data_IF_492732465827
#
_entry.id   IF_492732465827
#
_cell.length_a   1.000
_cell.length_b   1.000
_cell.length_c   1.000
_cell.angle_alpha   90.00
_cell.angle_beta   90.00
_cell.angle_gamma   90.00
#
_symmetry.space_group_name_H-M   'P 1'
#
loop_
_entity.id
_entity.type
_entity.pdbx_description
1 polymer ?
#
# COMPACT_ATOMS: atom_id res chain seq x y z
N UNK A 1 2.38 17.80 4.15
CA UNK A 1 1.34 19.24 4.94
C UNK A 1 -0.24 19.16 4.05
N UNK A 2 -0.34 19.68 3.06
CA UNK A 2 -1.67 19.85 2.24
C UNK A 2 -2.65 18.41 2.98
N UNK A 3 -2.56 17.23 2.09
CA UNK A 3 -2.96 15.94 3.03
C UNK A 3 -3.28 15.69 3.84
N UNK A 4 -2.88 16.19 4.82
CA UNK A 4 -2.71 16.58 6.48
C UNK A 4 -3.95 17.43 6.82
N UNK A 5 -3.84 18.57 6.16
CA UNK A 5 -4.69 19.52 6.43
C UNK A 5 -6.12 19.25 5.47
N UNK A 6 -6.36 19.01 4.35
CA UNK A 6 -7.39 18.43 4.14
C UNK A 6 -8.03 17.34 4.42
N UNK A 7 -7.21 16.00 5.40
CA UNK A 7 -7.89 15.00 6.11
C UNK A 7 -8.37 15.71 7.51
N UNK A 8 -7.74 16.62 8.38
CA UNK A 8 -7.76 17.24 9.34
C UNK A 8 -9.26 18.25 9.25
N UNK A 9 -9.28 19.43 8.02
CA UNK A 9 -10.13 19.47 7.72
C UNK A 9 -11.38 18.87 7.80
N UNK A 10 -11.86 17.80 6.65
CA UNK A 10 -12.78 16.72 6.28
C UNK A 10 -13.07 15.98 8.15
N UNK A 11 -12.06 16.04 9.02
CA UNK A 11 -12.70 15.45 10.25
C UNK A 11 -13.03 16.10 11.05
N UNK A 12 -12.70 17.91 10.79
CA UNK A 12 -13.72 19.20 11.54
C UNK A 12 -14.94 18.73 11.20
N UNK A 13 -15.15 18.95 9.73
CA UNK A 13 -16.28 19.13 8.78
C UNK A 13 -17.43 17.75 9.58
N UNK A 14 -16.86 16.81 9.39
CA UNK A 14 -17.45 15.37 10.03
C UNK A 14 -18.22 15.50 11.31
N UNK A 15 -17.45 15.91 11.71
CA UNK A 15 -17.45 16.08 13.67
C UNK A 15 -18.26 17.22 13.41
N UNK A 16 -18.76 18.39 13.18
CA UNK A 16 -19.23 19.46 13.00
C UNK A 16 -20.85 19.46 12.42
N UNK A 17 -20.89 18.26 11.69
CA UNK A 17 -22.36 17.99 10.93
C UNK A 17 -23.11 16.29 11.46
N UNK A 18 -22.16 15.45 12.35
CA UNK A 18 -22.52 14.35 13.01
C UNK A 18 -23.22 14.95 14.13
N UNK A 19 -25.06 15.28 13.98
CA UNK A 19 -25.44 15.00 15.06
C UNK A 19 -26.38 13.48 15.45
N UNK A 20 -25.67 13.36 16.55
CA UNK A 20 -26.09 11.52 17.45
C UNK A 20 -25.42 10.45 17.42
N UNK A 21 -25.39 9.56 17.79
CA UNK A 21 -24.61 8.03 17.61
C UNK A 21 -23.18 8.14 17.15
N UNK A 22 -21.99 8.93 17.61
CA UNK A 22 -21.16 8.98 16.42
C UNK A 22 -20.46 7.46 16.17
N UNK A 23 -20.89 7.67 14.63
CA UNK A 23 -19.83 6.26 13.24
C UNK A 23 -18.85 5.68 13.94
N UNK A 24 -18.89 4.47 14.66
CA UNK A 24 -17.86 3.73 15.27
C UNK A 24 -16.43 4.53 14.35
N UNK A 25 -15.92 4.69 12.87
CA UNK A 25 -14.76 5.01 12.61
C UNK A 25 -14.39 6.58 12.76
N UNK A 26 -15.29 7.35 13.08
CA UNK A 26 -14.80 8.85 13.59
C UNK A 26 -14.36 8.46 15.40
N UNK A 27 -14.65 7.82 15.88
CA UNK A 27 -14.62 7.31 17.30
C UNK A 27 -12.89 6.82 17.23
N UNK A 28 -12.61 6.60 16.22
CA UNK A 28 -10.86 5.45 15.59
C UNK A 28 -10.14 6.23 15.14
N UNK A 29 -10.73 7.48 14.87
CA UNK A 29 -9.63 8.14 14.11
C UNK A 29 -8.95 7.78 13.13
N UNK A 30 -7.46 8.06 13.08
CA UNK A 30 -6.75 7.63 11.83
C UNK A 30 -6.83 6.13 11.90
N UNK A 31 -7.32 5.65 12.29
CA UNK A 31 -7.00 4.16 12.80
C UNK A 31 -8.25 3.58 12.20
N UNK A 32 -8.99 4.41 11.72
CA UNK A 32 -10.24 3.44 11.12
C UNK A 32 -10.24 2.75 9.92
N UNK A 33 -11.18 1.75 9.86
CA UNK A 33 -11.01 0.46 8.95
C UNK A 33 -9.52 -0.38 8.88
N UNK A 34 -8.75 -0.29 8.07
CA UNK A 34 -8.10 -1.51 7.69
C UNK A 34 -6.53 -0.83 8.90
N UNK A 35 -6.34 0.12 9.81
CA UNK A 35 -5.59 0.86 10.16
C UNK A 35 -6.03 -0.04 11.96
N UNK A 36 -7.32 -0.31 12.09
CA UNK A 36 -8.29 -1.23 13.23
C UNK A 36 -7.80 -2.61 13.20
N UNK A 37 -7.89 -3.10 11.83
CA UNK A 37 -7.26 -4.86 11.90
C UNK A 37 -5.40 -4.79 11.79
N UNK A 38 -5.11 -4.05 11.35
CA UNK A 38 -3.30 -3.79 11.62
C UNK A 38 -3.32 -3.37 13.21
N UNK A 39 -3.60 -2.73 13.54
CA UNK A 39 -3.50 -2.65 15.58
C UNK A 39 -4.02 -3.98 15.58
N UNK A 40 -4.84 -4.19 16.15
CA UNK A 40 -5.51 -5.32 16.25
C UNK A 40 -4.64 -7.09 15.91
N UNK A 41 -4.16 -6.94 14.66
CA UNK A 41 -2.91 -7.42 14.10
C UNK A 41 -1.11 -7.82 14.96
N UNK A 42 -1.07 -6.63 15.49
CA UNK A 42 -0.10 -6.64 16.28
C UNK A 42 -0.15 -7.09 18.04
N UNK A 43 -1.51 -6.56 18.49
CA UNK A 43 -1.67 -7.38 19.43
C UNK A 43 -2.10 -8.95 19.36
N UNK A 44 -2.42 -9.43 18.82
CA UNK A 44 -3.64 -10.92 18.94
C UNK A 44 -2.99 -12.03 18.23
N UNK A 45 -1.78 -11.37 17.06
CA UNK A 45 -1.24 -11.96 15.84
C UNK A 45 -1.93 -12.60 15.13
N UNK A 46 -1.98 -13.44 14.50
CA UNK A 46 -2.41 -14.22 13.16
C UNK A 46 -3.83 -14.89 13.70
N UNK A 47 -3.32 -16.07 14.95
CA UNK A 47 -3.92 -16.86 15.55
C UNK A 47 -5.16 -16.31 16.14
N UNK A 48 -5.07 -15.10 17.24
CA UNK A 48 -5.93 -15.05 17.48
C UNK A 48 -6.94 -13.33 17.12
N UNK A 49 -6.63 -13.58 15.62
CA UNK A 49 -7.70 -12.81 14.36
C UNK A 49 -8.40 -14.09 13.89
N UNK A 50 -9.77 -13.52 13.41
CA UNK A 50 -10.49 -13.93 12.21
C UNK A 50 -9.68 -14.76 10.92
N UNK A 51 -10.24 -15.03 10.25
CA UNK A 51 -9.40 -15.74 9.02
C UNK A 51 -9.10 -14.63 8.47
N UNK A 52 -10.29 -13.77 7.98
CA UNK A 52 -9.95 -12.62 7.33
C UNK A 52 -9.17 -11.77 7.02
N UNK A 53 -8.35 -11.97 8.56
CA UNK A 53 -6.85 -11.24 8.60
C UNK A 53 -5.85 -11.69 8.30
N UNK A 54 -6.06 -12.66 7.46
CA UNK A 54 -4.59 -13.40 6.51
C UNK A 54 -4.82 -12.59 5.01
N UNK A 55 -5.45 -11.88 4.92
CA UNK A 55 -5.80 -11.20 3.78
C UNK A 55 -4.52 -10.00 4.01
N UNK A 56 -4.40 -9.44 5.09
CA UNK A 56 -2.86 -8.36 5.72
C UNK A 56 -1.91 -8.88 5.63
N UNK A 57 -0.99 -8.80 4.61
CA UNK A 57 0.81 -9.31 4.25
C UNK A 57 0.91 -8.53 5.47
N UNK A 58 1.98 -9.65 6.11
CA UNK A 58 2.55 -9.43 7.75
C UNK A 58 3.76 -8.11 7.49
N UNK A 59 4.06 -7.60 6.68
CA UNK A 59 5.25 -6.83 6.34
C UNK A 59 5.10 -5.24 7.36
N UNK A 60 4.00 -4.86 7.10
CA UNK A 60 3.68 -3.64 7.45
C UNK A 60 3.49 -3.55 9.36
N UNK A 61 2.77 -5.16 9.53
CA UNK A 61 2.34 -5.27 11.06
C UNK A 61 3.68 -5.13 12.17
N UNK A 62 5.41 -6.30 10.84
CA UNK A 62 6.04 -6.83 11.41
C UNK A 62 7.24 -5.12 11.50
N UNK A 63 7.34 -4.17 10.44
CA UNK A 63 7.56 -3.36 10.93
C UNK A 63 7.30 -2.39 11.27
N UNK A 64 5.92 -2.09 12.08
CA UNK A 64 5.21 -1.17 12.95
C UNK A 64 5.77 -2.25 14.36
N UNK A 65 5.77 -3.44 14.56
CA UNK A 65 6.11 -3.86 15.69
C UNK A 65 7.81 -3.36 16.20
N UNK A 66 8.39 -3.69 15.40
CA UNK A 66 9.49 -3.08 15.34
C UNK A 66 9.49 -1.48 15.74
N UNK A 67 8.98 -0.41 15.00
CA UNK A 67 8.96 0.84 15.55
C UNK A 67 8.78 0.62 17.25
N UNK A 68 7.43 -0.20 17.34
CA UNK A 68 6.91 0.01 18.72
C UNK A 68 7.62 -0.44 19.80
N UNK A 69 8.36 -1.34 19.56
CA UNK A 69 9.40 -1.73 20.61
C UNK A 69 10.28 -0.69 21.13
N UNK A 70 10.68 0.35 19.69
CA UNK A 70 11.58 1.42 20.26
C UNK A 70 11.28 2.61 20.43
N UNK A 71 9.85 2.95 19.77
CA UNK A 71 9.34 4.32 20.41
C UNK A 71 8.08 3.97 21.01
N UNK A 72 8.18 5.10 21.94
CA UNK A 72 7.62 5.58 22.96
C UNK A 72 5.63 5.54 22.55
N UNK A 73 4.70 5.37 22.64
CA UNK A 73 3.19 6.24 22.64
C UNK A 73 2.79 4.56 22.00
N UNK A 74 2.92 3.05 21.88
CA UNK A 74 2.41 2.26 21.97
C UNK A 74 1.88 1.68 20.12
N UNK A 75 0.87 0.55 20.24
CA UNK A 75 1.18 -0.09 18.78
C UNK A 75 0.10 1.47 17.61
N UNK A 76 -0.94 2.01 17.89
CA UNK A 76 -1.27 3.10 17.39
C UNK A 76 -0.60 4.05 16.57
N UNK A 77 0.24 4.53 17.42
CA UNK A 77 1.33 5.42 17.23
C UNK A 77 2.54 4.73 16.11
N UNK A 78 3.08 3.48 16.43
CA UNK A 78 3.64 3.23 15.65
C UNK A 78 3.59 2.93 14.25
N UNK A 79 2.35 2.29 14.03
CA UNK A 79 1.60 2.24 12.71
C UNK A 79 1.72 3.57 12.23
N UNK A 80 1.16 4.74 13.08
CA UNK A 80 0.58 5.80 12.60
C UNK A 80 2.22 6.47 11.83
N UNK A 81 3.34 6.41 12.74
CA UNK A 81 5.37 6.93 12.07
C UNK A 81 5.40 5.89 11.18
N UNK A 82 5.10 5.02 11.01
CA UNK A 82 5.77 3.59 9.67
C UNK A 82 4.84 4.44 8.64
N UNK A 83 3.73 4.47 8.93
CA UNK A 83 2.67 4.93 7.34
C UNK A 83 3.04 6.41 7.30
N UNK A 84 3.32 7.06 7.98
CA UNK A 84 3.77 8.75 7.63
C UNK A 84 5.05 8.65 7.42
N UNK A 85 5.55 8.18 7.97
CA UNK A 85 7.39 8.40 7.32
C UNK A 85 7.80 7.26 5.73
N UNK A 86 7.04 6.16 6.06
CA UNK A 86 6.60 5.79 4.43
C UNK A 86 6.72 6.57 3.33
N UNK A 87 5.11 7.29 3.92
CA UNK A 87 4.62 8.16 2.61
C UNK A 87 5.87 9.44 2.17
N UNK A 88 6.36 9.94 3.44
CA UNK A 88 7.40 10.85 3.55
C UNK A 88 8.51 10.28 3.12
N UNK A 89 9.45 9.35 2.74
CA UNK A 89 10.26 8.58 1.74
C UNK A 89 9.88 8.25 0.58
N UNK A 90 8.56 7.96 0.53
CA UNK A 90 8.15 7.70 -0.83
C UNK A 90 7.88 8.76 -1.82
N UNK A 91 7.28 10.30 -1.22
CA UNK A 91 7.41 11.02 -1.96
C UNK A 91 9.06 11.86 -2.70
N UNK A 92 9.92 11.48 -1.52
CA UNK A 92 11.32 11.70 -1.67
C UNK A 92 11.75 11.32 -2.59
N UNK A 93 11.67 10.06 -2.93
CA UNK A 93 11.86 9.13 -3.60
C UNK A 93 11.38 8.80 -4.80
N UNK A 94 10.06 9.04 -5.21
CA UNK A 94 9.39 9.86 -6.16
C UNK A 94 9.70 10.51 -7.12
N UNK A 95 10.10 11.93 -5.77
CA UNK A 95 10.69 13.48 -6.85
C UNK A 95 12.02 13.00 -7.58
N UNK A 96 12.80 12.12 -6.38
CA UNK A 96 14.26 11.57 -7.16
C UNK A 96 14.50 11.02 -8.17
N UNK A 97 13.29 9.86 -8.34
CA UNK A 97 13.09 8.64 -9.64
C UNK A 97 12.63 9.73 -10.89
N UNK A 98 11.61 10.52 -10.89
CA UNK A 98 10.68 11.58 -11.65
C UNK A 98 11.75 12.28 -12.31
N UNK A 99 13.33 13.00 -11.34
CA UNK A 99 14.17 13.82 -11.67
C UNK A 99 15.56 12.92 -12.62
N UNK A 100 15.71 11.56 -12.17
CA UNK A 100 16.04 10.73 -13.22
C UNK A 100 15.57 10.37 -14.44
N UNK A 101 14.68 10.46 -14.50
CA UNK A 101 13.72 9.56 -15.55
C UNK A 101 13.54 11.32 -16.88
N UNK A 102 13.24 12.17 -15.91
CA UNK A 102 12.78 13.39 -17.12
C UNK A 102 13.92 14.73 -17.32
N UNK A 103 14.82 14.46 -15.93
CA UNK A 103 15.65 15.81 -16.19
C UNK A 103 15.06 17.40 -15.39
N UNK A 104 13.86 17.14 -15.56
CA UNK A 104 12.97 18.65 -15.04
C UNK A 104 12.24 18.49 -13.86
N UNK A 105 13.36 19.61 -12.78
CA UNK A 105 12.05 19.20 -11.45
C UNK A 105 11.06 20.04 -11.29
N UNK A 106 10.51 20.82 -12.57
CA UNK A 106 9.16 21.20 -12.05
C UNK A 106 8.08 19.69 -12.39
N UNK A 107 8.52 18.67 -13.49
CA UNK A 107 8.30 17.84 -13.56
C UNK A 107 8.01 16.90 -12.82
N UNK A 108 9.27 17.13 -11.43
CA UNK A 108 9.60 15.79 -10.35
C UNK A 108 8.33 16.17 -9.21
N UNK A 109 8.73 17.97 -9.09
CA UNK A 109 7.59 18.60 -8.56
C UNK A 109 5.94 18.03 -8.44
N UNK A 110 5.35 18.54 -9.81
CA UNK A 110 4.10 18.11 -10.10
C UNK A 110 3.90 17.06 -9.92
N UNK A 111 4.75 15.87 -10.04
CA UNK A 111 4.42 14.58 -9.90
C UNK A 111 4.25 13.82 -8.34
N UNK A 112 4.75 14.80 -6.92
CA UNK A 112 5.18 14.80 -6.01
C UNK A 112 3.35 15.03 -5.74
N UNK A 113 2.82 16.70 -6.53
CA UNK A 113 1.48 16.78 -5.85
C UNK A 113 0.17 16.34 -6.13
N UNK A 114 0.76 15.85 -7.36
CA UNK A 114 -0.18 14.72 -7.88
C UNK A 114 -0.44 13.53 -7.22
N UNK A 115 0.43 12.97 -6.70
CA UNK A 115 0.44 11.95 -5.05
C UNK A 115 -0.33 12.51 -4.53
N UNK A 116 0.04 13.60 -3.55
CA UNK A 116 -0.38 13.79 -2.74
C UNK A 116 -1.74 14.73 -2.22
N UNK A 117 -2.21 15.05 -3.81
CA UNK A 117 -3.61 15.40 -4.29
C UNK A 117 -4.39 14.58 -4.53
N UNK A 118 -4.09 13.42 -5.11
CA UNK A 118 -5.08 12.62 -5.92
C UNK A 118 -6.62 12.33 -4.71
N UNK A 119 -7.42 12.05 -5.52
CA UNK A 119 -8.35 11.95 -4.67
C UNK A 119 -8.47 10.83 -3.16
N UNK A 120 -7.37 9.62 -3.51
CA UNK A 120 -7.69 8.50 -2.45
C UNK A 120 -6.34 9.05 -1.26
N UNK A 121 -5.53 10.11 -1.92
CA UNK A 121 -4.32 10.46 -1.14
C UNK A 121 -4.59 10.32 0.53
N UNK A 122 -6.09 10.79 1.09
CA UNK A 122 -6.27 10.43 2.64
C UNK A 122 -5.85 9.19 3.09
N UNK A 123 -5.18 7.97 2.55
CA UNK A 123 -4.96 6.49 2.45
C UNK A 123 -3.51 6.80 2.97
N UNK A 124 -2.80 8.14 2.62
CA UNK A 124 -1.20 7.88 3.04
C UNK A 124 -0.76 8.73 3.87
N UNK A 125 -2.44 8.85 4.90
CA UNK A 125 -2.07 10.09 6.45
C UNK A 125 -2.43 8.98 7.42
N UNK A 126 -3.47 8.04 7.29
CA UNK A 126 -3.95 7.02 7.88
C UNK A 126 -3.31 5.83 8.08
N UNK A 127 -3.42 5.04 9.03
CA UNK A 127 -2.56 4.01 9.89
C UNK A 127 -2.84 2.80 8.98
N UNK A 128 -2.32 2.87 8.03
CA UNK A 128 -2.51 2.07 6.39
C UNK A 128 -0.62 1.61 5.73
N UNK A 129 -1.01 0.76 5.26
CA UNK A 129 0.25 0.35 4.42
C UNK A 129 0.76 0.54 3.11
N UNK A 130 0.21 1.57 2.48
CA UNK A 130 0.06 2.21 1.24
C UNK A 130 1.46 3.18 1.33
N UNK A 131 1.81 3.74 2.58
CA UNK A 131 2.84 4.84 3.05
C UNK A 131 4.31 3.87 2.75
N UNK A 132 4.54 2.76 3.22
CA UNK A 132 5.91 2.07 2.83
C UNK A 132 5.74 1.42 1.94
N UNK A 133 4.73 0.77 1.38
CA UNK A 133 4.65 0.15 0.64
C UNK A 133 5.02 1.14 -1.14
N UNK A 134 4.85 2.18 -0.79
CA UNK A 134 5.04 2.91 -2.26
C UNK A 134 6.68 3.85 -2.23
N UNK A 135 7.11 3.77 -0.82
CA UNK A 135 8.47 3.72 -0.51
C UNK A 135 9.26 2.77 -1.27
N UNK A 136 8.88 1.29 -0.79
CA UNK A 136 9.60 0.07 -0.64
C UNK A 136 9.37 0.12 -2.77
N UNK A 137 8.28 0.08 -3.22
CA UNK A 137 8.18 0.26 -4.72
C UNK A 137 9.28 1.53 -5.36
N UNK A 138 9.01 2.60 -5.17
CA UNK A 138 9.84 3.44 -5.49
C UNK A 138 11.22 3.49 -5.61
N UNK A 139 11.80 3.22 -4.60
CA UNK A 139 12.38 2.29 -3.97
C UNK A 139 13.28 1.36 -5.52
N UNK A 140 12.68 0.30 -5.47
CA UNK A 140 12.71 -0.63 -5.81
C UNK A 140 13.58 0.01 -7.54
N UNK A 141 12.06 0.29 -7.68
CA UNK A 141 12.30 1.24 -9.15
C UNK A 141 13.66 1.86 -9.57
N UNK A 142 14.39 3.22 -8.98
CA UNK A 142 15.03 3.93 -9.27
C UNK A 142 16.41 3.01 -8.16
N UNK A 143 16.86 1.61 -7.69
CA UNK A 143 17.42 1.28 -7.39
C UNK A 143 17.89 -0.10 -8.89
N UNK A 144 17.35 -0.48 -9.13
CA UNK A 144 17.18 -1.61 -10.57
C UNK A 144 17.74 0.10 -11.88
N UNK A 145 17.31 1.20 -11.50
CA UNK A 145 17.42 2.33 -13.08
C UNK A 145 19.68 2.26 -12.40
N UNK A 146 19.65 2.06 -11.13
CA UNK A 146 21.10 2.19 -10.75
C UNK A 146 21.96 0.73 -10.75
N UNK A 147 21.30 -0.29 -11.34
CA UNK A 147 21.63 -2.05 -10.96
C UNK A 147 22.12 -2.25 -9.82
N UNK A 148 20.89 -1.52 -9.06
CA UNK A 148 21.65 -2.52 -7.35
C UNK A 148 20.90 -3.32 -7.34
N UNK A 149 20.87 -4.41 -7.61
CA UNK A 149 20.22 -5.84 -7.91
C UNK A 149 19.95 -6.34 -6.25
N UNK A 150 20.67 -6.30 -5.46
CA UNK A 150 20.32 -7.11 -4.33
C UNK A 150 19.67 -5.88 -3.71
N UNK A 151 19.92 -4.61 -3.20
CA UNK A 151 19.08 -3.74 -2.38
C UNK A 151 17.76 -3.36 -3.03
N UNK A 152 17.45 -4.12 -4.45
CA UNK A 152 16.51 -3.81 -5.23
C UNK A 152 15.52 -4.85 -4.98
N UNK A 153 15.95 -6.48 -4.63
CA UNK A 153 15.84 -7.52 -4.49
C UNK A 153 15.05 -7.41 -3.06
N UNK A 154 15.71 -6.79 -1.91
CA UNK A 154 15.13 -6.64 -0.74
C UNK A 154 14.15 -5.56 -0.89
N UNK A 155 14.03 -4.79 -1.61
CA UNK A 155 12.57 -4.12 -1.74
C UNK A 155 11.68 -4.63 -2.18
N UNK A 156 12.17 -5.49 -3.21
CA UNK A 156 10.82 -5.80 -4.12
C UNK A 156 10.27 -7.08 -2.93
N UNK A 157 10.86 -7.85 -2.13
CA UNK A 157 10.59 -8.29 -1.21
C UNK A 157 9.65 -7.80 -0.03
N UNK A 158 10.30 -7.02 0.30
CA UNK A 158 9.56 -6.23 1.51
C UNK A 158 8.49 -5.66 0.98
N UNK A 159 8.43 -5.07 -0.37
CA UNK A 159 7.07 -4.65 -0.87
C UNK A 159 5.65 -5.66 -0.79
N UNK A 160 6.38 -7.12 -1.49
CA UNK A 160 5.30 -7.74 -1.85
C UNK A 160 4.94 -8.88 -0.20
N UNK A 161 6.05 -8.53 0.96
CA UNK A 161 5.64 -8.57 2.12
C UNK A 161 4.71 -8.04 3.24
N UNK A 162 4.47 -6.30 2.53
CA UNK A 162 3.79 -5.77 2.75
C UNK A 162 2.29 -5.68 2.05
N UNK A 163 2.19 -5.72 0.90
CA UNK A 163 1.18 -6.51 0.00
C UNK A 163 1.09 -7.08 -0.85
N UNK A 164 -0.03 -8.43 -1.27
CA UNK A 164 0.48 -8.86 -2.73
C UNK A 164 0.56 -8.66 -4.11
N UNK A 165 0.11 -6.80 -4.39
CA UNK A 165 0.60 -6.51 -5.69
C UNK A 165 2.31 -6.04 -5.37
N UNK A 166 2.95 -5.91 -4.35
CA UNK A 166 4.70 -5.85 -4.61
C UNK A 166 4.87 -7.20 -5.41
N UNK A 167 4.24 -8.47 -5.39
CA UNK A 167 4.87 -9.35 -6.53
C UNK A 167 5.35 -8.71 -7.88
N UNK A 168 4.42 -7.98 -8.27
CA UNK A 168 4.25 -7.39 -9.79
C UNK A 168 5.85 -6.61 -9.70
N UNK A 169 6.36 -6.49 -9.06
CA UNK A 169 7.78 -5.78 -9.46
C UNK A 169 8.37 -6.55 -10.38
N UNK A 170 8.18 -8.10 -10.38
CA UNK A 170 8.72 -8.96 -11.43
C UNK A 170 8.88 -8.33 -12.62
N UNK A 171 7.72 -7.33 -13.00
CA UNK A 171 7.94 -6.75 -14.15
C UNK A 171 8.42 -5.79 -14.67
N UNK A 172 8.63 -4.69 -14.15
CA UNK A 172 10.02 -3.99 -13.61
C UNK A 172 11.06 -4.29 -13.83
N UNK A 173 11.48 -5.57 -13.13
CA UNK A 173 12.82 -6.05 -12.63
C UNK A 173 13.16 -6.85 -13.94
N UNK A 174 12.38 -7.69 -14.31
CA UNK A 174 12.60 -8.17 -15.82
C UNK A 174 12.85 -7.12 -16.91
N UNK A 175 12.09 -5.87 -16.78
CA UNK A 175 12.54 -4.64 -17.99
C UNK A 175 13.92 -3.87 -17.73
N UNK A 176 13.93 -4.08 -16.47
CA UNK A 176 15.38 -3.71 -15.70
C UNK A 176 16.54 -4.73 -16.25
N UNK A 177 16.03 -6.40 -16.45
CA UNK A 177 17.28 -6.68 -16.31
C UNK A 177 17.31 -7.39 -17.96
N UNK A 178 16.38 -7.03 -18.95
CA UNK A 178 16.67 -7.40 -20.16
C UNK A 178 17.69 -6.19 -21.16
N UNK A 179 17.78 -4.90 -20.28
CA UNK A 179 18.19 -3.54 -20.98
C UNK A 179 19.96 -4.12 -20.81
N UNK A 180 20.41 -3.99 -22.26
CA UNK A 180 21.85 -3.71 -22.21
C UNK A 180 22.47 -3.50 -20.95
N UNK A 181 23.01 -4.14 -20.02
CA UNK A 181 23.65 -3.75 -19.04
C UNK A 181 24.78 -2.95 -19.20
N UNK A 182 25.24 -1.89 -17.92
CA UNK A 182 26.39 -1.16 -17.96
C UNK A 182 27.67 -1.54 -17.20
N UNK A 183 26.92 -2.22 -16.52
CA UNK A 183 28.07 -2.51 -15.71
C UNK A 183 27.86 -4.71 -15.55
N UNK A 184 29.11 -5.05 -16.02
CA UNK A 184 29.20 -6.63 -15.59
C UNK A 184 28.86 -7.69 -14.63
N UNK A 185 28.13 -7.09 -13.78
CA UNK A 185 28.03 -7.56 -12.62
C UNK A 185 26.71 -8.78 -12.56
N UNK A 186 26.66 -9.61 -12.16
CA UNK A 186 26.05 -10.24 -11.43
C UNK A 186 24.64 -11.16 -12.09
N UNK A 187 24.95 -11.99 -12.92
CA UNK A 187 23.44 -12.80 -13.09
C UNK A 187 22.91 -13.63 -11.94
N UNK A 188 23.40 -13.89 -10.63
CA UNK A 188 22.63 -14.43 -9.60
C UNK A 188 21.78 -12.96 -9.29
N UNK A 189 22.52 -11.69 -9.16
CA UNK A 189 21.66 -10.27 -8.28
C UNK A 189 20.18 -10.15 -9.42
N UNK A 190 20.74 -10.46 -10.69
CA UNK A 190 19.81 -10.27 -11.44
C UNK A 190 18.65 -11.37 -11.59
N UNK A 191 18.61 -12.28 -11.23
CA UNK A 191 17.70 -13.38 -10.72
C UNK A 191 16.90 -13.46 -9.64
N UNK A 192 17.80 -12.90 -8.23
CA UNK A 192 17.03 -12.27 -7.14
C UNK A 192 16.20 -11.41 -7.28
N UNK A 193 16.62 -10.28 -8.47
CA UNK A 193 15.19 -9.11 -8.19
C UNK A 193 14.07 -9.49 -8.78
N UNK A 194 14.16 -10.24 -9.39
CA UNK A 194 12.93 -11.09 -10.03
C UNK A 194 12.53 -12.06 -9.61
N UNK A 195 13.03 -12.52 -8.88
CA UNK A 195 12.47 -13.57 -8.22
C UNK A 195 11.82 -13.46 -6.67
N UNK A 196 12.71 -12.24 -6.34
CA UNK A 196 12.39 -11.82 -4.73
C UNK A 196 10.62 -11.41 -4.28
N UNK A 197 10.50 -10.48 -5.23
CA UNK A 197 9.32 -10.14 -4.88
C UNK A 197 8.23 -11.66 -5.03
N UNK A 198 8.20 -12.25 -5.72
CA UNK A 198 6.78 -13.31 -6.22
C UNK A 198 7.51 -14.69 -5.35
N UNK A 199 8.44 -14.67 -4.50
CA UNK A 199 8.93 -15.74 -3.70
C UNK A 199 8.72 -14.88 -2.09
N UNK A 200 8.49 -13.87 -1.97
CA UNK A 200 8.00 -13.46 -0.62
C UNK A 200 6.56 -13.79 -0.72
N UNK A 201 5.92 -12.91 -1.37
CA UNK A 201 4.27 -13.49 -1.81
C UNK A 201 4.06 -14.63 -1.31
N UNK A 202 4.91 -15.25 -2.58
CA UNK A 202 4.15 -16.95 -2.39
C UNK A 202 4.34 -17.78 -1.09
N UNK A 203 5.84 -17.47 -0.46
CA UNK A 203 6.12 -17.74 0.72
C UNK A 203 5.11 -17.37 2.16
N UNK A 204 4.37 -16.16 1.64
CA UNK A 204 3.74 -15.49 2.81
C UNK A 204 1.98 -16.14 2.79
N UNK A 205 1.84 -16.47 1.46
CA UNK A 205 0.83 -17.40 0.90
C UNK A 205 0.71 -18.87 1.36
N UNK A 206 1.61 -19.34 1.34
CA UNK A 206 1.79 -20.66 1.73
C UNK A 206 2.01 -21.08 2.97
N UNK A 207 2.53 -20.32 4.02
CA UNK A 207 2.35 -20.13 5.25
C UNK A 207 1.17 -20.03 6.03
N UNK A 208 0.28 -19.18 5.24
CA UNK A 208 -0.98 -18.77 5.35
C UNK A 208 -1.90 -20.37 5.15
N UNK A 209 -1.56 -20.51 3.80
CA UNK A 209 -2.58 -21.51 3.72
C UNK A 209 -2.46 -23.06 4.69
N UNK A 210 -0.93 -23.42 5.08
CA UNK A 210 -0.42 -24.75 5.61
C UNK A 210 -0.97 -24.94 6.95
N UNK A 211 -1.42 -23.29 7.55
CA UNK A 211 -1.34 -22.99 8.93
C UNK A 211 -2.52 -22.99 9.38
N UNK A 212 -3.60 -22.12 8.36
CA UNK A 212 -4.93 -22.12 8.62
C UNK A 212 -5.77 -23.59 7.59
N UNK A 213 -4.66 -24.43 7.32
CA UNK A 213 -5.38 -25.23 6.15
C UNK A 213 -6.48 -24.80 5.39
N UNK A 214 -6.45 -23.90 4.66
CA UNK A 214 -7.22 -22.92 3.24
C UNK A 214 -6.53 -22.51 2.50
N UNK A 215 -6.70 -23.53 0.95
CA UNK A 215 -5.87 -23.39 0.16
C UNK A 215 -6.10 -21.73 -0.24
N UNK A 216 -4.62 -20.96 -0.42
CA UNK A 216 -4.43 -19.95 -1.23
C UNK A 216 -5.32 -18.92 -0.23
N UNK A 217 -5.23 -18.82 1.21
CA UNK A 217 -5.98 -18.54 2.25
C UNK A 217 -6.20 -16.83 1.89
N UNK A 218 -5.28 -16.35 2.19
CA UNK A 218 -4.93 -15.01 1.73
C UNK A 218 -5.77 -14.53 0.33
N UNK A 219 -5.66 -15.10 -0.80
CA UNK A 219 -6.17 -14.71 -2.19
C UNK A 219 -7.91 -15.04 -1.95
N UNK A 220 -8.07 -16.12 -1.49
CA UNK A 220 -9.75 -16.89 -1.15
C UNK A 220 -10.84 -15.94 -0.63
N UNK A 221 -9.85 -15.28 0.84
CA UNK A 221 -10.63 -14.77 1.69
C UNK A 221 -11.31 -13.20 0.84
N UNK A 222 -9.60 -12.71 0.51
CA UNK A 222 -9.69 -11.23 -0.41
C UNK A 222 -10.95 -11.55 -1.28
N UNK A 223 -10.83 -13.07 -2.33
CA UNK A 223 -11.67 -13.11 -3.66
C UNK A 223 -13.77 -12.96 -2.53
N UNK A 224 -13.71 -13.54 -1.20
CA UNK A 224 -15.11 -13.44 -0.70
C UNK A 224 -15.35 -12.49 -0.50
N UNK A 225 -14.31 -11.15 0.13
CA UNK A 225 -14.65 -9.91 0.40
C UNK A 225 -15.07 -9.01 -0.57
N UNK A 226 -14.53 -9.11 -1.95
CA UNK A 226 -13.95 -8.05 -2.64
C UNK A 226 -14.89 -8.24 -4.10
N UNK A 227 -14.88 -9.87 -4.31
CA UNK A 227 -15.65 -10.43 -5.93
C UNK A 227 -14.20 -10.56 -6.77
N UNK A 228 -14.03 -11.04 -7.36
CA UNK A 228 -13.99 -11.76 -8.27
C UNK A 228 -12.91 -10.86 -9.45
N UNK A 229 -11.18 -10.93 -9.56
CA UNK A 229 -10.46 -10.03 -10.36
C UNK A 229 -11.52 -9.42 -11.45
N UNK A 230 -11.46 -8.45 -11.56
CA UNK A 230 -12.17 -7.33 -12.97
C UNK A 230 -11.39 -7.02 -14.21
N UNK A 231 -11.23 -7.47 -15.16
CA UNK A 231 -10.58 -6.43 -16.12
C UNK A 231 -10.38 -5.13 -15.91
N UNK A 232 -9.27 -4.25 -15.82
CA UNK A 232 -9.65 -2.99 -15.17
C UNK A 232 -9.55 -1.99 -16.46
N UNK A 233 -9.17 -2.36 -17.91
CA UNK A 233 -10.19 -1.28 -18.67
C UNK A 233 -11.68 -1.73 -19.15
N UNK A 234 -12.28 -3.30 -18.56
CA UNK A 234 -13.97 -3.22 -18.90
C UNK A 234 -14.09 -2.06 -17.20
N UNK A 235 -13.40 -2.04 -15.95
CA UNK A 235 -13.78 -1.62 -15.14
C UNK A 235 -14.09 -0.31 -14.87
N UNK A 236 -13.20 0.77 -15.46
CA UNK A 236 -13.00 2.00 -15.68
C UNK A 236 -14.09 2.20 -16.95
N UNK A 237 -14.36 2.00 -17.87
CA UNK A 237 -15.42 1.61 -18.85
C UNK A 237 -16.97 1.65 -18.40
N UNK A 238 -17.28 0.52 -17.72
CA UNK A 238 -18.22 0.64 -17.20
C UNK A 238 -18.33 1.58 -16.30
N UNK A 239 -17.24 2.12 -14.99
CA UNK A 239 -17.54 3.22 -14.36
C UNK A 239 -17.44 4.56 -15.14
N UNK A 240 -17.05 4.58 -15.68
CA UNK A 240 -17.35 5.79 -16.69
C UNK A 240 -19.22 5.90 -17.66
N UNK A 241 -19.28 4.84 -17.60
CA UNK A 241 -21.01 4.41 -18.06
C UNK A 241 -21.76 4.91 -17.03
N UNK A 242 -21.21 4.41 -15.88
CA UNK A 242 -22.23 4.73 -14.27
C UNK A 242 -22.53 6.07 -14.62
N UNK A 243 -20.88 6.82 -14.43
CA UNK A 243 -21.35 8.43 -14.24
C UNK A 243 -22.37 8.92 -15.26
N UNK A 244 -22.99 8.50 -16.62
CA UNK A 244 -23.38 8.79 -17.41
C UNK A 244 -24.89 7.87 -17.37
N UNK A 245 -24.86 7.34 -16.88
CA UNK A 245 -26.08 6.54 -16.54
C UNK A 245 -28.00 7.03 -16.01
N UNK A 246 -28.49 6.07 -16.19
CA UNK A 246 -30.21 7.21 -15.43
C UNK A 246 -29.78 6.71 -13.88
N UNK A 247 -28.66 6.00 -13.02
CA UNK A 247 -28.64 6.35 -11.83
C UNK A 247 -27.55 7.14 -11.44
N UNK A 248 -26.73 7.54 -12.03
CA UNK A 248 -25.52 8.62 -12.34
C UNK A 248 -25.78 9.57 -10.78
N UNK A 249 -27.03 10.26 -10.74
CA UNK A 249 -27.52 10.91 -9.10
C UNK A 249 -27.55 10.07 -8.07
N UNK A 250 -28.17 8.49 -7.84
CA UNK A 250 -28.71 7.56 -6.70
C UNK A 250 -27.35 7.08 -6.05
N UNK A 251 -26.80 6.61 -7.31
CA UNK A 251 -24.90 6.43 -6.71
C UNK A 251 -24.11 7.48 -5.90
N UNK A 252 -24.16 8.31 -6.43
CA UNK A 252 -23.46 9.47 -6.11
C UNK A 252 -23.66 9.53 -4.39
N UNK A 253 -24.86 9.57 -4.29
CA UNK A 253 -25.62 9.76 -2.93
C UNK A 253 -25.69 9.05 -1.99
N UNK A 254 -24.85 7.40 -2.14
CA UNK A 254 -24.98 6.53 -1.64
C UNK A 254 -23.61 6.54 -0.78
N UNK A 255 -22.53 7.49 -1.36
CA UNK A 255 -21.30 7.97 -0.72
C UNK A 255 -21.41 9.18 0.58
N UNK A 256 -22.73 9.32 0.48
CA UNK A 256 -22.77 10.25 1.70
C UNK A 256 -23.59 9.60 3.23
N UNK A 257 -24.09 9.01 2.69
CA UNK A 257 -24.93 7.22 3.29
C UNK A 257 -24.41 6.65 4.12
N UNK A 258 -23.61 6.11 4.29
CA UNK A 258 -23.06 5.27 4.87
C UNK A 258 -22.00 5.32 5.79
#
# INVERSE_FOLDING_TARGET
>A
VAARLLVGAGWLVAELLVDGDEPRALGRGLLAWDGDWYRSLMVHGYEGMPLESVRFFPGYVFLSRAVDAVLPGGQATALLVVANLGTLVAMVLLHRLVLVESSDVGVARRAVWALALFPPAFVLVWAYSEGPFLAMVVGCLLLLRRERWWEAALLAAGAALVRPTGALLVVPALCAVARPSVTARGIVGRGAVVMAGPLAAGGYVLWASVHFDEPFAPLTVQRRLRGDPVDPVRRLWEGLGELFGPDALGDGLHIVAV
#
